data_IF_935805322791
#
_entry.id   IF_935805322791
#
_cell.length_a   1.000
_cell.length_b   1.000
_cell.length_c   1.000
_cell.angle_alpha   90.00
_cell.angle_beta   90.00
_cell.angle_gamma   90.00
#
_symmetry.space_group_name_H-M   'P 1'
#
loop_
_entity.id
_entity.type
_entity.pdbx_description
1 polymer ?
#
# COMPACT_ATOMS: atom_id res chain seq x y z
N UNK A 1 35.54 2.18 -4.61
CA UNK A 1 34.96 3.52 -5.43
C UNK A 1 36.13 4.18 -4.55
N UNK A 2 35.98 4.89 -5.15
CA UNK A 2 37.12 6.83 -4.62
C UNK A 2 36.72 6.95 -3.64
N UNK A 3 37.74 6.60 -2.61
CA UNK A 3 37.49 7.56 -1.06
C UNK A 3 37.41 9.27 -0.84
N UNK A 4 37.32 9.53 -1.97
CA UNK A 4 37.05 11.31 -1.98
C UNK A 4 36.17 11.69 -2.13
N UNK A 5 34.98 10.83 -2.52
CA UNK A 5 33.99 10.82 -3.03
C UNK A 5 33.15 10.73 -1.51
N UNK A 6 33.06 10.06 -0.75
CA UNK A 6 32.49 9.64 0.87
C UNK A 6 32.87 11.21 1.10
N UNK A 7 34.16 11.42 1.51
CA UNK A 7 34.44 12.42 2.35
C UNK A 7 33.82 14.19 2.12
N UNK A 8 32.71 13.50 1.18
CA UNK A 8 31.86 15.27 0.90
C UNK A 8 30.71 15.08 0.88
N UNK A 9 30.21 14.05 1.87
CA UNK A 9 28.67 13.83 1.90
C UNK A 9 28.61 13.96 3.79
N UNK A 10 28.98 14.86 4.39
CA UNK A 10 28.33 15.47 4.95
C UNK A 10 29.38 15.76 6.42
N UNK A 11 29.46 17.30 6.51
CA UNK A 11 29.33 17.30 7.97
C UNK A 11 28.41 18.67 8.36
N UNK A 12 27.26 18.32 7.86
CA UNK A 12 26.18 19.88 8.37
C UNK A 12 26.46 21.42 7.82
N UNK A 13 27.25 21.42 7.48
CA UNK A 13 27.95 22.91 7.02
C UNK A 13 28.26 24.06 8.12
N UNK A 14 28.37 22.86 9.51
CA UNK A 14 28.64 23.01 11.00
C UNK A 14 27.11 24.03 11.74
N UNK A 15 26.37 23.70 10.55
CA UNK A 15 24.90 23.91 11.65
C UNK A 15 23.82 22.79 11.72
N UNK A 16 24.09 22.20 12.80
CA UNK A 16 23.40 20.95 13.27
C UNK A 16 22.49 21.00 13.60
N UNK A 17 21.30 20.73 13.28
CA UNK A 17 19.92 20.41 13.41
C UNK A 17 19.03 18.81 13.98
N UNK A 18 18.20 18.79 14.27
CA UNK A 18 17.13 17.87 14.05
C UNK A 18 16.98 16.83 13.18
N UNK A 19 16.98 17.72 12.23
CA UNK A 19 17.16 16.95 10.21
C UNK A 19 18.07 16.20 9.89
N UNK A 20 19.27 17.17 10.28
CA UNK A 20 20.62 16.72 10.03
C UNK A 20 21.11 15.05 11.20
N UNK A 21 20.47 14.86 11.96
CA UNK A 21 20.85 13.86 12.87
C UNK A 21 19.86 12.46 12.74
N UNK A 22 18.81 12.82 12.30
CA UNK A 22 18.17 11.97 11.45
C UNK A 22 18.31 11.27 10.31
N UNK A 23 19.37 12.35 9.36
CA UNK A 23 19.52 12.30 7.97
C UNK A 23 20.59 10.55 8.56
N UNK A 24 21.49 11.70 9.54
CA UNK A 24 23.03 10.52 9.55
C UNK A 24 22.18 9.52 9.95
N UNK A 25 21.81 9.55 11.10
CA UNK A 25 20.98 8.15 11.69
C UNK A 25 20.42 7.50 10.53
N UNK A 26 19.71 7.99 9.64
CA UNK A 26 19.34 6.86 8.66
C UNK A 26 20.53 6.16 7.55
N UNK A 27 21.50 7.76 7.02
CA UNK A 27 22.50 7.04 6.14
C UNK A 27 23.52 6.22 7.10
N UNK A 28 23.53 6.20 8.07
CA UNK A 28 24.05 4.78 9.25
C UNK A 28 23.52 3.90 8.91
N UNK A 29 22.31 3.55 9.24
CA UNK A 29 21.30 1.74 9.21
C UNK A 29 21.92 1.51 7.86
N UNK A 30 21.29 2.41 7.02
CA UNK A 30 21.21 2.02 5.13
C UNK A 30 23.02 1.27 4.36
N UNK A 31 23.77 2.42 5.38
CA UNK A 31 25.31 1.89 4.71
C UNK A 31 25.36 0.15 5.43
N UNK A 32 25.17 0.07 6.76
CA UNK A 32 24.96 -1.54 7.09
C UNK A 32 24.27 -2.45 6.19
N UNK A 33 23.52 -1.96 5.72
CA UNK A 33 22.72 -3.07 4.45
C UNK A 33 23.69 -3.22 3.10
N UNK A 34 24.08 -2.13 3.38
CA UNK A 34 25.16 -1.82 2.01
C UNK A 34 26.43 -2.50 2.01
N UNK A 35 26.96 -2.23 2.94
CA UNK A 35 28.54 -3.22 3.30
C UNK A 35 27.86 -4.52 3.37
N UNK A 36 27.09 -5.29 3.88
CA UNK A 36 26.75 -6.77 3.19
C UNK A 36 26.16 -7.18 1.95
N UNK A 37 26.08 -6.06 1.08
CA UNK A 37 25.22 -6.75 -0.67
C UNK A 37 26.50 -6.23 -1.47
N UNK A 38 27.67 -5.49 -0.95
CA UNK A 38 28.61 -4.78 -1.93
C UNK A 38 30.06 -5.39 -1.42
N UNK A 39 30.20 -6.24 -2.40
CA UNK A 39 32.17 -6.55 -2.23
C UNK A 39 33.07 -5.21 -2.21
N UNK A 40 34.11 -5.79 -1.74
CA UNK A 40 35.47 -4.85 -1.19
C UNK A 40 35.52 -4.28 -2.94
N UNK A 41 35.20 -4.54 -4.18
CA UNK A 41 35.39 -4.20 -5.31
C UNK A 41 34.04 -3.71 -6.19
N UNK A 42 32.93 -3.03 -5.52
CA UNK A 42 32.09 -2.66 -5.60
C UNK A 42 30.93 -3.50 -6.32
N UNK A 43 31.55 -4.61 -6.58
CA UNK A 43 30.67 -5.69 -7.12
C UNK A 43 29.21 -5.97 -6.27
N UNK A 44 27.73 -5.80 -6.54
CA UNK A 44 26.90 -6.38 -6.36
C UNK A 44 26.40 -7.73 -6.17
N UNK A 45 26.55 -8.13 -4.95
CA UNK A 45 26.12 -9.55 -4.39
C UNK A 45 24.67 -9.74 -4.79
N UNK A 46 24.29 -10.17 -6.25
CA UNK A 46 22.39 -10.12 -6.96
C UNK A 46 21.63 -10.84 -6.30
N UNK A 47 22.47 -12.36 -5.89
CA UNK A 47 21.55 -12.88 -4.94
C UNK A 47 21.01 -12.10 -3.45
N UNK A 48 21.46 -11.14 -3.10
CA UNK A 48 21.51 -10.70 -2.09
C UNK A 48 20.67 -9.56 -1.44
N UNK A 49 20.58 -9.13 -3.41
CA UNK A 49 19.43 -8.01 -3.44
C UNK A 49 17.73 -8.59 -4.30
N UNK A 50 17.85 -10.02 -4.39
CA UNK A 50 16.82 -10.92 -5.04
C UNK A 50 15.16 -10.15 -4.08
N UNK A 51 14.43 -9.73 -5.47
CA UNK A 51 12.74 -9.60 -4.65
C UNK A 51 12.14 -11.25 -4.57
N UNK A 52 11.77 -10.99 -3.54
CA UNK A 52 11.32 -12.67 -2.49
C UNK A 52 10.11 -12.67 -3.13
N UNK A 53 9.40 -12.62 -4.06
CA UNK A 53 7.93 -12.78 -4.82
C UNK A 53 7.24 -13.57 -4.00
N UNK A 54 7.64 -14.79 -3.41
CA UNK A 54 6.71 -16.10 -2.21
C UNK A 54 6.42 -15.27 -1.25
N UNK A 55 7.55 -14.86 -0.78
CA UNK A 55 7.10 -14.36 0.84
C UNK A 55 6.47 -13.04 0.96
N UNK A 56 7.07 -11.95 0.30
CA UNK A 56 5.64 -10.79 0.01
C UNK A 56 4.27 -11.49 -0.34
N UNK A 57 4.02 -12.02 -1.32
CA UNK A 57 2.57 -13.09 -1.77
C UNK A 57 1.89 -13.37 -0.33
N UNK A 58 2.86 -14.39 0.49
CA UNK A 58 2.42 -14.45 1.60
C UNK A 58 1.96 -13.94 2.68
N UNK A 59 2.63 -12.95 3.31
CA UNK A 59 2.59 -11.55 3.95
C UNK A 59 1.38 -10.89 3.35
N UNK A 60 1.49 -10.94 2.42
CA UNK A 60 0.26 -9.87 1.48
C UNK A 60 -1.22 -10.44 1.73
N UNK A 61 -1.39 -11.51 1.18
CA UNK A 61 -2.70 -12.90 1.40
C UNK A 61 -3.11 -12.93 2.90
N UNK A 62 -1.81 -12.86 3.74
CA UNK A 62 -2.58 -13.09 5.24
C UNK A 62 -3.04 -11.65 5.70
N UNK A 63 -3.18 -10.94 5.23
CA UNK A 63 -3.52 -9.56 5.41
C UNK A 63 -5.13 -9.21 4.91
N UNK A 64 -6.12 -10.25 4.08
CA UNK A 64 -6.92 -10.12 3.50
C UNK A 64 -7.66 -11.00 4.47
N UNK A 65 -7.63 -11.58 5.22
CA UNK A 65 -7.87 -12.19 6.44
C UNK A 65 -8.11 -11.31 7.85
N UNK A 66 -8.37 -11.95 8.77
CA UNK A 66 -8.11 -11.18 10.30
C UNK A 66 -6.79 -10.33 10.30
N UNK A 67 -7.19 -8.64 10.63
CA UNK A 67 -5.73 -8.40 10.97
C UNK A 67 -6.01 -7.89 12.64
N UNK A 68 -4.52 -8.15 13.48
CA UNK A 68 -4.10 -7.62 14.65
C UNK A 68 -5.11 -6.15 15.30
N UNK A 69 -5.04 -6.11 16.34
CA UNK A 69 -5.44 -4.73 16.83
C UNK A 69 -4.75 -3.83 16.75
N UNK A 70 -3.18 -3.97 16.33
CA UNK A 70 -2.20 -3.23 16.32
C UNK A 70 -2.48 -1.81 14.90
N UNK A 71 -3.93 -2.35 13.90
CA UNK A 71 -4.27 -2.25 12.79
C UNK A 71 -5.61 -1.04 13.05
N UNK A 72 -6.01 -0.99 14.39
CA UNK A 72 -7.19 -0.03 14.95
C UNK A 72 -7.04 1.18 14.19
N UNK A 73 -5.71 1.74 14.16
CA UNK A 73 -5.53 3.40 13.47
C UNK A 73 -5.97 3.19 12.09
N UNK A 74 -6.29 2.22 11.49
CA UNK A 74 -6.53 1.83 10.08
C UNK A 74 -8.12 1.57 9.66
N UNK A 75 -8.76 1.37 10.93
CA UNK A 75 -10.15 1.12 11.03
C UNK A 75 -10.97 1.99 9.68
N UNK A 76 -10.35 3.30 9.49
CA UNK A 76 -11.24 4.01 8.39
C UNK A 76 -10.50 3.98 7.31
N UNK A 77 -9.51 2.94 7.16
CA UNK A 77 -8.87 2.82 5.53
C UNK A 77 -8.78 1.67 5.67
N UNK A 78 -9.96 0.67 5.69
CA UNK A 78 -9.70 -0.63 5.22
C UNK A 78 -10.10 -0.93 3.74
N UNK A 79 -10.89 -0.19 2.96
CA UNK A 79 -10.68 -0.17 1.14
C UNK A 79 -9.12 -0.11 1.17
N UNK A 80 -8.28 0.64 1.46
CA UNK A 80 -7.18 0.83 1.18
C UNK A 80 -6.03 0.00 1.92
N UNK A 81 -6.62 -0.82 2.83
CA UNK A 81 -5.98 -2.31 2.77
C UNK A 81 -5.95 -3.29 1.63
N UNK A 82 -7.39 -3.26 1.17
CA UNK A 82 -7.57 -3.98 0.28
C UNK A 82 -7.07 -3.58 -1.19
N UNK A 83 -7.03 -2.40 -1.38
CA UNK A 83 -6.41 -1.92 -2.47
C UNK A 83 -4.92 -2.08 -2.80
N UNK A 84 -3.81 -1.72 -1.26
CA UNK A 84 -2.90 -2.04 -1.52
C UNK A 84 -2.29 -3.35 -1.57
N UNK A 85 -3.15 -4.36 -0.90
CA UNK A 85 -2.99 -5.78 -0.56
C UNK A 85 -2.86 -6.28 -2.21
N UNK A 86 -4.02 -5.62 -2.97
CA UNK A 86 -4.62 -6.37 -4.37
C UNK A 86 -3.49 -5.65 -5.30
N UNK A 87 -3.59 -4.58 -5.13
CA UNK A 87 -2.32 -3.81 -6.47
C UNK A 87 -0.92 -4.65 -6.04
N UNK A 88 -0.84 -4.65 -5.13
CA UNK A 88 0.95 -5.66 -3.99
C UNK A 88 1.15 -6.65 -5.17
N UNK A 89 -0.18 -7.08 -5.16
CA UNK A 89 -0.41 -8.87 -5.73
C UNK A 89 0.20 -8.68 -6.74
N UNK A 90 -0.86 -8.10 -8.01
CA UNK A 90 -0.78 -7.24 -9.07
C UNK A 90 0.50 -7.03 -9.33
N UNK A 91 1.43 -6.40 -8.86
CA UNK A 91 2.41 -5.62 -9.10
C UNK A 91 3.63 -7.11 -9.13
N UNK A 92 3.75 -7.31 -8.23
CA UNK A 92 4.34 -8.82 -8.14
C UNK A 92 4.42 -9.87 -9.34
N UNK A 93 3.23 -9.70 -10.33
CA UNK A 93 3.23 -10.22 -11.70
C UNK A 93 2.92 -11.83 -11.24
N UNK A 94 2.92 -12.18 -12.43
CA UNK A 94 2.46 -13.91 -13.04
C UNK A 94 2.03 -14.82 -11.70
N UNK A 95 2.74 -14.76 -10.83
CA UNK A 95 3.03 -15.64 -9.38
C UNK A 95 1.80 -15.45 -8.34
N UNK A 96 1.28 -14.17 -8.58
CA UNK A 96 0.81 -13.41 -7.85
C UNK A 96 -0.85 -13.14 -8.20
N UNK A 97 -1.43 -14.70 -8.03
CA UNK A 97 -2.87 -14.34 -8.98
C UNK A 97 -3.97 -14.02 -7.31
N UNK A 98 -4.78 -13.64 -7.13
CA UNK A 98 -5.57 -13.41 -5.82
C UNK A 98 -6.64 -14.85 -6.28
N UNK A 99 -6.77 -15.71 -5.33
CA UNK A 99 -7.52 -17.49 -5.18
C UNK A 99 -9.14 -16.56 -5.45
N UNK A 100 -9.33 -16.99 -6.15
CA UNK A 100 -10.83 -16.63 -6.35
C UNK A 100 -12.20 -16.32 -5.25
N UNK A 101 -11.57 -17.09 -4.23
CA UNK A 101 -12.39 -17.23 -2.91
C UNK A 101 -12.42 -15.96 -2.22
N UNK A 102 -11.27 -15.14 -2.48
CA UNK A 102 -10.49 -13.89 -2.23
C UNK A 102 -11.08 -12.21 -2.41
N UNK A 103 -11.20 -12.73 -4.01
CA UNK A 103 -11.50 -11.62 -4.74
C UNK A 103 -13.87 -11.72 -4.33
N UNK A 104 -14.15 -12.61 -4.32
CA UNK A 104 -15.90 -12.85 -3.71
C UNK A 104 -15.67 -12.02 -2.99
N UNK A 105 -15.22 -12.38 -1.35
CA UNK A 105 -14.91 -11.87 -0.28
C UNK A 105 -14.65 -10.26 -0.29
N UNK A 106 -13.93 -9.74 -0.94
CA UNK A 106 -13.51 -8.62 -1.45
C UNK A 106 -14.40 -7.91 -1.84
N UNK A 107 -15.17 -8.36 -2.74
CA UNK A 107 -16.35 -7.74 -3.52
C UNK A 107 -17.24 -7.28 -2.53
N UNK A 108 -17.42 -8.35 -1.86
CA UNK A 108 -18.97 -8.45 -0.96
C UNK A 108 -18.67 -7.30 0.40
N UNK A 109 -17.51 -7.14 0.66
CA UNK A 109 -16.64 -6.52 1.59
C UNK A 109 -16.44 -4.82 1.17
N UNK A 110 -16.10 -4.65 -0.17
CA UNK A 110 -16.54 -3.28 -0.54
C UNK A 110 -18.06 -2.67 -0.79
N UNK A 111 -18.82 -3.94 -1.55
CA UNK A 111 -20.11 -3.22 -1.66
C UNK A 111 -20.96 -2.57 -0.30
N UNK A 112 -20.62 -3.55 1.15
CA UNK A 112 -20.98 -3.02 2.35
C UNK A 112 -20.06 -2.08 3.11
N UNK A 113 -19.19 -1.75 1.89
CA UNK A 113 -18.59 -0.08 2.57
C UNK A 113 -19.18 1.25 1.58
N UNK A 114 -19.38 0.96 0.54
CA UNK A 114 -20.39 2.06 -0.20
C UNK A 114 -22.03 2.11 0.59
N UNK A 115 -21.51 3.63 0.58
CA UNK A 115 -22.78 4.61 1.36
C UNK A 115 -23.85 4.45 0.90
N UNK A 116 -24.67 4.30 1.27
CA UNK A 116 -26.03 3.89 0.75
C UNK A 116 -26.95 5.22 0.31
N UNK A 117 -26.91 6.03 1.21
CA UNK A 117 -27.66 7.71 1.06
C UNK A 117 -26.41 8.10 -0.01
N UNK A 118 -25.62 9.06 0.07
CA UNK A 118 -25.09 9.57 -0.10
C UNK A 118 -24.20 9.18 -1.67
N UNK A 119 -23.96 7.90 -1.38
CA UNK A 119 -23.05 6.95 -2.83
C UNK A 119 -21.53 7.19 -2.34
N UNK A 120 -20.73 6.96 -3.15
CA UNK A 120 -19.37 6.96 -2.80
C UNK A 120 -18.81 5.52 -1.81
N UNK A 121 -17.90 5.72 -1.00
CA UNK A 121 -17.31 4.38 0.10
C UNK A 121 -16.69 5.22 1.03
N UNK A 122 -16.89 4.50 1.83
CA UNK A 122 -16.71 5.14 3.23
C UNK A 122 -14.90 4.21 3.92
N UNK A 123 -14.48 4.26 4.80
CA UNK A 123 -13.41 3.60 6.05
C UNK A 123 -14.00 2.16 6.34
N UNK A 124 -15.11 2.03 6.38
CA UNK A 124 -15.79 0.49 6.77
C UNK A 124 -16.90 0.53 6.68
N UNK A 125 -17.43 -0.57 6.77
CA UNK A 125 -18.74 -0.97 6.82
C UNK A 125 -19.96 -0.99 7.86
N UNK A 126 -19.57 -1.00 8.82
CA UNK A 126 -20.62 -0.99 10.36
C UNK A 126 -20.05 -0.48 11.33
N UNK A 127 -20.52 0.80 12.28
CA UNK A 127 -21.72 1.47 11.96
C UNK A 127 -22.12 2.74 10.76
N UNK A 128 -21.23 2.23 9.88
CA UNK A 128 -21.06 2.81 8.24
C UNK A 128 -20.00 4.27 8.98
N UNK A 129 -18.54 4.35 8.17
CA UNK A 129 -18.47 5.83 8.03
C UNK A 129 -18.73 6.81 7.02
N UNK A 130 -18.23 7.91 7.44
CA UNK A 130 -19.13 8.59 6.07
C UNK A 130 -18.57 8.09 4.84
N UNK A 131 -19.15 8.77 3.89
CA UNK A 131 -18.27 8.33 2.20
C UNK A 131 -17.04 9.48 2.47
N UNK A 132 -15.88 8.82 2.04
CA UNK A 132 -14.96 9.88 1.62
C UNK A 132 -14.42 9.44 0.31
N UNK A 133 -13.30 10.47 -0.12
CA UNK A 133 -12.63 10.34 -1.38
C UNK A 133 -11.87 9.48 -1.46
N UNK A 134 -11.31 9.27 -0.42
CA UNK A 134 -9.73 8.79 -0.25
C UNK A 134 -10.36 7.10 -0.06
N UNK A 135 -10.94 6.12 0.45
CA UNK A 135 -11.65 4.96 0.76
C UNK A 135 -12.41 4.69 -0.76
N UNK A 136 -12.95 5.59 -0.90
CA UNK A 136 -13.70 6.11 -2.55
C UNK A 136 -12.59 5.55 -3.83
N UNK A 137 -11.36 6.07 -3.88
CA UNK A 137 -10.33 6.30 -4.38
C UNK A 137 -9.94 4.66 -4.94
N UNK A 138 -9.58 3.96 -3.37
CA UNK A 138 -8.98 2.70 -3.10
C UNK A 138 -10.05 1.56 -3.18
N UNK A 139 -11.30 1.78 -3.14
CA UNK A 139 -12.37 1.07 -3.33
C UNK A 139 -12.23 0.76 -4.71
N UNK A 140 -12.49 1.38 -5.81
CA UNK A 140 -12.60 1.77 -7.07
C UNK A 140 -11.67 0.91 -7.81
N UNK A 141 -10.43 1.12 -7.41
CA UNK A 141 -9.01 0.60 -7.87
C UNK A 141 -9.18 -1.10 -7.58
N UNK A 142 -9.52 -1.44 -6.51
CA UNK A 142 -9.37 -2.77 -5.93
C UNK A 142 -10.40 -3.37 -6.31
N UNK A 143 -11.61 -2.99 -6.91
CA UNK A 143 -12.67 -3.44 -7.82
C UNK A 143 -12.71 -3.62 -9.17
N UNK A 144 -11.02 -2.79 -9.32
CA UNK A 144 -10.68 -2.49 -10.98
C UNK A 144 -9.55 -3.82 -11.18
N UNK A 145 -8.65 -3.51 -10.24
CA UNK A 145 -7.55 -4.54 -10.48
C UNK A 145 -8.16 -5.95 -10.09
N UNK A 146 -9.32 -6.32 -9.34
CA UNK A 146 -9.68 -7.60 -9.35
C UNK A 146 -10.04 -7.84 -10.49
N UNK A 147 -10.89 -7.24 -11.74
CA UNK A 147 -10.87 -7.47 -12.89
C UNK A 147 -11.88 -8.65 -13.34
N UNK A 148 -13.14 -8.39 -12.55
CA UNK A 148 -14.31 -9.28 -12.89
C UNK A 148 -15.61 -9.32 -13.32
N UNK A 149 -16.49 -9.16 -13.79
CA UNK A 149 -17.79 -8.35 -14.01
C UNK A 149 -18.42 -8.37 -12.58
N UNK A 150 -18.52 -9.15 -11.90
CA UNK A 150 -18.93 -8.84 -10.12
C UNK A 150 -18.48 -7.74 -9.37
N UNK A 151 -17.09 -7.35 -9.69
CA UNK A 151 -16.55 -6.25 -9.42
C UNK A 151 -16.77 -5.29 -9.76
N UNK A 152 -16.93 -5.23 -11.20
CA UNK A 152 -17.38 -3.90 -11.73
C UNK A 152 -18.96 -3.55 -11.62
N UNK A 153 -19.56 -4.51 -11.52
CA UNK A 153 -20.68 -4.78 -11.17
C UNK A 153 -21.29 -3.86 -9.72
N UNK A 154 -20.32 -4.34 -8.81
CA UNK A 154 -20.44 -3.71 -7.13
C UNK A 154 -20.37 -2.36 -7.28
N UNK A 155 -19.98 -1.45 -8.17
CA UNK A 155 -20.14 0.05 -8.21
C UNK A 155 -21.24 0.57 -8.45
N UNK A 156 -21.59 1.23 -7.51
CA UNK A 156 -22.94 2.22 -7.80
C UNK A 156 -22.86 3.23 -8.46
N UNK A 157 -22.52 3.70 -10.07
CA UNK A 157 -21.93 4.49 -10.53
C UNK A 157 -23.01 6.38 -10.79
N UNK A 158 -24.56 5.62 -10.52
CA UNK A 158 -25.12 6.72 -10.53
C UNK A 158 -25.16 7.72 -8.65
N UNK A 159 -24.99 6.67 -8.05
CA UNK A 159 -24.63 7.21 -6.38
C UNK A 159 -23.03 8.04 -6.46
N UNK A 160 -22.58 6.96 -6.87
CA UNK A 160 -20.95 7.45 -7.10
C UNK A 160 -21.02 9.48 -7.51
N UNK A 161 -21.72 9.69 -8.45
CA UNK A 161 -21.70 10.45 -9.68
C UNK A 161 -22.31 11.46 -8.59
N UNK A 162 -23.39 11.24 -7.53
CA UNK A 162 -24.16 11.78 -6.63
C UNK A 162 -23.01 12.49 -5.69
N UNK A 163 -22.12 11.32 -5.25
CA UNK A 163 -21.08 12.08 -4.30
C UNK A 163 -20.07 12.71 -4.93
N UNK A 164 -19.42 12.59 -5.93
CA UNK A 164 -18.40 13.25 -6.51
C UNK A 164 -19.37 15.05 -6.94
N UNK A 165 -20.52 14.65 -7.42
CA UNK A 165 -21.24 15.92 -7.44
C UNK A 165 -21.37 16.93 -6.30
N UNK A 166 -21.86 16.70 -5.22
CA UNK A 166 -21.85 17.26 -3.91
C UNK A 166 -20.53 17.40 -3.14
N UNK A 167 -19.25 16.71 -3.45
CA UNK A 167 -17.84 17.35 -2.88
C UNK A 167 -17.21 18.44 -3.85
N UNK A 168 -17.78 18.68 -5.21
CA UNK A 168 -17.64 19.76 -6.08
C UNK A 168 -17.83 21.23 -5.28
N UNK A 169 -16.77 21.93 -5.31
CA UNK A 169 -16.81 23.77 -4.69
C UNK A 169 -16.73 24.42 -6.09
#
# INVERSE_FOLDING_TARGET
MDANLVASWSTTDGVPSQSSFEQAATEHACRALFEEWIDLDDTLHRASVALRRPEHISYLLSGLGSLSSNYSSLDASRPWLCYWILHSVETLGPSGQIPAEYAHHIVDFLQRCQHKLDGGFCGGPHPGQMAHLAPTYAAVNALVTLGTEEAYAAIDRPALRRFLLSMKR
#
